data_IF_612747872794
#
_entry.id   IF_612747872794
#
_cell.length_a   1.000
_cell.length_b   1.000
_cell.length_c   1.000
_cell.angle_alpha   90.00
_cell.angle_beta   90.00
_cell.angle_gamma   90.00
#
_symmetry.space_group_name_H-M   'P 1'
#
loop_
_entity.id
_entity.type
_entity.pdbx_description
1 polymer ?
#
# COMPACT_ATOMS: atom_id res chain seq x y z
N UNK A 1 -44.22 -8.98 16.45
CA UNK A 1 -45.00 -7.73 16.26
C UNK A 1 -43.90 -6.73 15.50
N UNK A 2 -44.87 -5.67 15.12
CA UNK A 2 -43.82 -5.11 14.10
C UNK A 2 -42.53 -4.60 13.35
N UNK A 3 -42.11 -5.14 12.60
CA UNK A 3 -41.14 -4.16 12.21
C UNK A 3 -41.48 -2.61 11.56
N UNK A 4 -40.45 -1.51 12.00
CA UNK A 4 -40.06 -0.09 11.24
C UNK A 4 -39.07 0.09 10.95
N UNK A 5 -39.17 0.48 9.24
CA UNK A 5 -38.34 0.63 8.68
C UNK A 5 -38.12 2.01 9.39
N UNK A 6 -36.70 2.99 8.90
CA UNK A 6 -37.08 4.38 8.81
C UNK A 6 -35.78 4.59 7.61
N UNK A 7 -36.37 4.94 6.63
CA UNK A 7 -35.96 5.78 5.31
C UNK A 7 -36.20 7.32 5.57
N UNK A 8 -35.36 8.27 4.91
CA UNK A 8 -35.39 9.39 4.66
C UNK A 8 -34.20 9.87 3.65
N UNK A 9 -33.92 10.50 2.33
CA UNK A 9 -34.72 10.77 1.37
C UNK A 9 -34.37 12.48 1.70
N UNK A 10 -33.37 12.44 0.53
CA UNK A 10 -32.95 14.29 -0.06
C UNK A 10 -34.09 14.80 0.23
N UNK A 11 -33.53 16.21 0.47
CA UNK A 11 -34.68 17.15 0.54
C UNK A 11 -34.12 18.58 -0.16
N UNK A 12 -34.42 18.79 -1.04
CA UNK A 12 -34.21 19.56 -2.08
C UNK A 12 -35.27 20.95 -1.56
N UNK A 13 -34.33 22.18 -1.73
CA UNK A 13 -34.59 23.70 -1.48
C UNK A 13 -35.82 24.28 -2.66
N UNK A 14 -36.62 24.89 -2.03
CA UNK A 14 -37.47 25.84 -3.03
C UNK A 14 -38.26 26.53 -1.74
N UNK A 15 -38.12 28.20 -2.34
CA UNK A 15 -38.68 29.13 -1.92
C UNK A 15 -39.79 29.20 -1.97
N UNK A 16 -40.63 29.75 -1.09
CA UNK A 16 -42.17 31.16 -1.44
C UNK A 16 -42.67 31.32 0.07
N UNK A 17 -42.73 32.63 0.34
CA UNK A 17 -43.56 32.95 0.42
C UNK A 17 -44.95 33.17 1.44
N UNK A 18 -44.26 33.94 2.62
CA UNK A 18 -45.79 34.79 3.20
C UNK A 18 -46.34 34.21 4.44
N UNK A 19 -46.76 35.28 5.38
CA UNK A 19 -47.43 35.85 6.16
C UNK A 19 -47.90 35.25 7.56
N UNK A 20 -47.52 35.45 8.89
CA UNK A 20 -48.12 36.44 10.04
C UNK A 20 -49.25 35.07 10.60
N UNK A 21 -48.37 35.34 11.90
CA UNK A 21 -49.37 35.53 13.25
C UNK A 21 -49.34 34.71 14.45
N UNK A 22 -48.79 34.75 15.74
CA UNK A 22 -48.65 35.46 17.45
C UNK A 22 -49.27 34.14 18.06
N UNK A 23 -48.55 34.11 19.12
CA UNK A 23 -48.83 34.02 20.56
C UNK A 23 -48.63 32.53 21.16
N UNK A 24 -47.27 32.90 21.89
CA UNK A 24 -47.17 32.23 23.49
C UNK A 24 -47.75 30.97 24.13
N UNK A 25 -47.12 30.11 24.67
CA UNK A 25 -47.10 30.17 25.69
C UNK A 25 -45.49 29.24 26.27
N UNK A 26 -44.83 29.04 27.29
CA UNK A 26 -43.94 28.28 27.72
C UNK A 26 -44.27 26.81 28.41
N UNK A 27 -43.73 25.77 28.16
CA UNK A 27 -43.16 25.32 29.19
C UNK A 27 -41.98 24.09 28.93
N UNK A 28 -41.11 24.89 30.07
CA UNK A 28 -39.71 23.59 30.33
C UNK A 28 -39.50 21.81 29.62
N UNK A 29 -38.25 21.98 29.53
CA UNK A 29 -37.88 21.36 28.70
C UNK A 29 -36.07 21.37 27.72
N UNK A 30 -35.64 21.82 28.50
CA UNK A 30 -33.85 21.96 28.06
C UNK A 30 -33.58 20.27 28.05
N UNK A 31 -33.81 19.42 27.32
CA UNK A 31 -33.32 18.08 26.55
C UNK A 31 -32.07 18.43 26.14
N UNK A 32 -30.95 19.20 27.05
CA UNK A 32 -29.78 19.01 26.44
C UNK A 32 -29.08 18.11 25.96
N UNK A 33 -29.40 17.47 24.66
CA UNK A 33 -28.32 16.22 24.15
C UNK A 33 -26.81 17.29 24.74
N UNK A 34 -26.62 16.38 25.62
CA UNK A 34 -25.26 17.13 26.04
C UNK A 34 -24.35 15.71 24.45
N UNK A 35 -24.10 16.81 23.41
CA UNK A 35 -22.77 16.24 22.73
C UNK A 35 -21.77 16.01 24.57
N UNK A 36 -21.30 14.78 24.18
CA UNK A 36 -20.11 14.49 25.03
C UNK A 36 -18.99 15.20 23.72
N UNK A 37 -18.54 15.78 24.54
CA UNK A 37 -17.20 17.02 23.82
C UNK A 37 -16.26 15.74 23.51
N UNK A 38 -16.21 15.20 22.67
CA UNK A 38 -14.94 13.91 21.86
C UNK A 38 -14.02 14.76 21.57
N UNK A 39 -12.77 14.82 22.41
CA UNK A 39 -11.58 15.59 22.62
C UNK A 39 -11.04 15.24 21.50
N UNK A 40 -11.12 16.06 20.49
CA UNK A 40 -9.95 15.57 19.08
C UNK A 40 -8.69 15.04 19.53
N UNK A 41 -8.59 13.90 19.06
CA UNK A 41 -7.38 13.25 19.05
C UNK A 41 -6.10 14.51 18.38
N UNK A 42 -5.15 15.11 19.23
CA UNK A 42 -4.20 15.76 18.78
C UNK A 42 -3.19 14.67 17.30
N UNK A 43 -3.28 15.28 16.68
CA UNK A 43 -1.97 15.23 15.63
C UNK A 43 -1.12 15.07 15.87
N UNK A 44 -0.14 14.14 15.51
CA UNK A 44 1.46 13.59 15.87
C UNK A 44 2.37 13.58 14.64
N UNK A 45 2.12 14.37 13.51
CA UNK A 45 2.71 14.35 13.02
C UNK A 45 4.52 15.17 12.77
N UNK A 46 4.16 16.20 13.50
CA UNK A 46 6.03 17.09 13.51
C UNK A 46 6.74 16.10 14.39
N UNK A 47 6.25 15.04 15.21
CA UNK A 47 6.85 14.50 16.14
C UNK A 47 7.64 12.79 15.26
N UNK A 48 7.03 12.52 14.34
CA UNK A 48 7.76 11.42 13.52
C UNK A 48 8.88 11.61 13.09
N UNK A 49 9.34 10.70 13.21
CA UNK A 49 10.73 10.28 12.41
C UNK A 49 10.73 10.26 11.11
N UNK A 50 11.22 10.61 10.38
CA UNK A 50 11.71 9.96 8.71
C UNK A 50 11.46 8.45 8.39
N UNK A 51 10.73 7.99 7.87
CA UNK A 51 10.46 6.64 7.61
C UNK A 51 11.24 6.39 6.12
N UNK A 52 11.99 4.98 6.02
CA UNK A 52 12.43 5.05 4.88
C UNK A 52 12.39 3.09 4.94
N UNK A 53 11.15 2.90 4.09
CA UNK A 53 11.79 1.11 3.71
C UNK A 53 11.51 0.28 2.38
N UNK A 54 12.03 -0.50 2.35
CA UNK A 54 12.39 -1.16 1.08
C UNK A 54 12.28 -2.53 1.69
N UNK A 55 11.45 -3.48 -0.11
CA UNK A 55 11.42 -4.85 0.53
C UNK A 55 11.89 -5.11 -0.94
N UNK A 56 12.02 -5.69 -0.91
CA UNK A 56 11.99 -7.07 -2.24
C UNK A 56 10.74 -8.43 -2.50
N UNK A 57 9.62 -8.34 -3.64
CA UNK A 57 8.55 -9.07 -3.68
C UNK A 57 9.02 -10.28 -4.55
N UNK A 58 8.76 -11.65 -4.54
CA UNK A 58 8.68 -12.56 -4.95
C UNK A 58 7.38 -13.30 -5.36
N UNK A 59 6.80 -13.36 -6.34
CA UNK A 59 6.00 -14.42 -7.04
C UNK A 59 5.99 -15.55 -7.05
N UNK A 60 5.49 -16.45 -6.38
CA UNK A 60 5.86 -17.94 -5.72
C UNK A 60 4.42 -18.96 -6.16
N UNK A 61 5.37 -19.82 -7.00
CA UNK A 61 4.66 -21.27 -6.79
C UNK A 61 5.34 -22.35 -6.89
N UNK A 62 4.70 -23.43 -6.01
CA UNK A 62 5.14 -24.51 -5.52
C UNK A 62 6.94 -24.29 -4.63
N UNK A 63 6.98 -23.21 -4.35
CA UNK A 63 8.10 -22.43 -3.80
C UNK A 63 9.54 -21.84 -4.53
N UNK A 64 9.38 -21.78 -5.70
CA UNK A 64 10.04 -21.26 -6.07
C UNK A 64 9.22 -20.07 -6.97
N UNK A 65 10.57 -19.32 -7.88
CA UNK A 65 9.82 -17.84 -8.03
C UNK A 65 9.43 -18.50 -9.54
N UNK A 66 8.12 -17.96 -9.67
CA UNK A 66 6.85 -18.32 -10.96
C UNK A 66 7.79 -17.89 -12.50
N UNK A 67 8.01 -16.61 -12.31
CA UNK A 67 8.63 -16.09 -13.44
C UNK A 67 9.84 -16.84 -14.31
N UNK A 68 10.72 -16.94 -13.11
CA UNK A 68 12.23 -17.76 -13.73
C UNK A 68 11.78 -19.13 -13.71
N UNK A 69 10.76 -19.98 -13.53
CA UNK A 69 10.52 -21.55 -14.28
C UNK A 69 9.30 -21.25 -15.06
N UNK A 70 8.86 -20.27 -15.34
CA UNK A 70 7.98 -20.09 -16.92
C UNK A 70 9.01 -19.72 -17.95
N UNK A 71 9.57 -18.90 -17.73
CA UNK A 71 10.95 -18.31 -18.76
C UNK A 71 11.94 -19.37 -18.95
N UNK A 72 12.38 -20.33 -17.76
CA UNK A 72 12.98 -21.28 -18.30
C UNK A 72 12.00 -22.77 -18.88
N UNK A 73 11.05 -22.79 -18.92
CA UNK A 73 9.97 -23.83 -19.34
C UNK A 73 9.63 -23.39 -21.09
N UNK A 74 9.55 -21.77 -21.17
CA UNK A 74 9.68 -21.30 -22.98
C UNK A 74 10.96 -21.44 -23.89
N UNK A 75 11.81 -20.75 -22.49
CA UNK A 75 13.16 -20.82 -23.41
C UNK A 75 13.18 -22.26 -24.15
N UNK A 76 13.79 -23.50 -23.44
CA UNK A 76 13.31 -24.97 -23.51
C UNK A 76 12.52 -25.40 -24.25
N UNK A 77 11.58 -25.21 -24.54
CA UNK A 77 9.76 -25.25 -25.43
C UNK A 77 10.75 -24.47 -27.06
N UNK A 78 11.18 -23.40 -27.00
CA UNK A 78 11.87 -22.84 -28.22
C UNK A 78 12.84 -23.64 -28.66
N UNK A 79 13.72 -23.89 -27.95
CA UNK A 79 15.25 -24.78 -28.02
C UNK A 79 14.66 -26.16 -28.83
N UNK A 80 13.73 -26.89 -28.30
CA UNK A 80 13.27 -28.11 -29.20
C UNK A 80 12.54 -27.56 -30.49
N UNK A 81 12.08 -26.76 -30.29
CA UNK A 81 11.11 -26.75 -31.67
C UNK A 81 12.43 -25.79 -32.69
N UNK A 82 13.67 -25.54 -32.53
CA UNK A 82 14.24 -25.20 -33.36
C UNK A 82 14.04 -24.07 -33.89
N UNK A 83 13.35 -23.09 -33.06
CA UNK A 83 12.52 -21.60 -33.74
C UNK A 83 14.15 -20.69 -33.55
N UNK A 84 14.21 -19.27 -34.15
CA UNK A 84 14.85 -18.31 -34.24
C UNK A 84 14.79 -17.94 -32.54
N UNK A 85 16.11 -18.30 -31.53
CA UNK A 85 15.66 -17.93 -30.10
C UNK A 85 16.96 -16.43 -29.52
N UNK A 86 16.33 -15.57 -28.92
CA UNK A 86 17.37 -14.84 -28.36
C UNK A 86 16.99 -14.50 -26.67
N UNK A 87 17.47 -14.94 -25.63
CA UNK A 87 17.24 -15.47 -24.63
C UNK A 87 17.64 -14.06 -24.19
N UNK A 88 17.09 -14.14 -22.62
CA UNK A 88 17.61 -13.12 -21.91
C UNK A 88 19.14 -13.21 -21.24
N UNK A 89 19.45 -12.42 -20.43
CA UNK A 89 20.30 -12.10 -19.60
C UNK A 89 20.98 -12.59 -18.61
N UNK A 90 21.32 -13.28 -17.64
CA UNK A 90 21.39 -14.10 -16.82
C UNK A 90 20.98 -12.76 -15.52
N UNK A 91 21.27 -11.70 -15.61
CA UNK A 91 20.71 -10.54 -14.58
C UNK A 91 19.71 -10.32 -14.77
N UNK A 92 19.01 -10.07 -16.48
CA UNK A 92 17.62 -9.98 -16.13
C UNK A 92 16.87 -11.17 -16.24
N UNK A 93 17.29 -12.36 -16.15
CA UNK A 93 16.25 -13.47 -15.60
C UNK A 93 16.21 -13.70 -14.25
N UNK A 94 17.10 -12.77 -13.33
CA UNK A 94 17.58 -13.69 -12.34
C UNK A 94 16.08 -12.18 -11.49
N UNK A 95 15.49 -11.09 -12.57
CA UNK A 95 14.64 -10.62 -11.93
C UNK A 95 13.20 -10.32 -11.97
N UNK A 96 13.22 -11.83 -13.31
CA UNK A 96 11.96 -12.27 -13.18
C UNK A 96 10.92 -12.59 -12.12
N UNK A 97 9.74 -12.28 -12.74
CA UNK A 97 8.84 -12.61 -11.15
C UNK A 97 9.17 -12.14 -9.85
N UNK A 98 9.46 -10.73 -9.45
CA UNK A 98 10.12 -10.06 -8.79
C UNK A 98 9.32 -8.84 -8.80
N UNK A 99 9.50 -8.22 -7.87
CA UNK A 99 9.64 -6.82 -7.45
C UNK A 99 9.68 -6.38 -6.34
N UNK A 100 9.43 -4.67 -6.68
CA UNK A 100 10.47 -3.91 -5.37
C UNK A 100 9.41 -3.15 -4.52
N UNK A 101 9.15 -2.64 -3.45
CA UNK A 101 8.36 -2.31 -2.58
C UNK A 101 8.91 -1.23 -1.94
N UNK A 102 8.39 0.24 -1.82
CA UNK A 102 9.58 1.43 -1.02
C UNK A 102 8.33 2.16 -0.90
N UNK A 103 9.16 2.63 0.41
CA UNK A 103 8.52 3.93 1.51
C UNK A 103 9.39 4.86 1.52
N UNK A 104 8.88 5.63 1.17
CA UNK A 104 9.74 7.13 2.27
C UNK A 104 8.80 7.97 2.64
N UNK A 105 8.30 8.54 3.81
CA UNK A 105 7.37 8.95 4.52
C UNK A 105 8.06 9.86 5.59
N UNK A 106 7.81 11.24 5.78
CA UNK A 106 8.33 12.13 6.27
C UNK A 106 6.74 12.86 7.07
N UNK A 107 7.10 13.90 8.09
CA UNK A 107 6.17 14.49 8.45
C UNK A 107 5.26 15.40 7.57
N UNK A 108 5.92 16.23 6.26
CA UNK A 108 5.69 16.70 4.96
C UNK A 108 5.52 16.08 3.62
N UNK A 109 5.85 14.96 3.75
CA UNK A 109 6.41 14.08 2.48
C UNK A 109 5.70 12.63 2.35
N UNK A 110 4.95 12.24 1.74
CA UNK A 110 4.90 10.47 1.64
C UNK A 110 5.49 10.52 -0.03
N UNK A 111 6.06 9.63 0.17
CA UNK A 111 6.49 8.61 -1.63
C UNK A 111 6.70 7.11 -1.17
N UNK A 112 5.52 6.67 -2.59
CA UNK A 112 5.67 5.27 -2.30
C UNK A 112 5.96 4.67 -4.17
N UNK A 113 7.05 3.46 -4.49
CA UNK A 113 7.02 3.20 -5.45
C UNK A 113 7.33 2.10 -5.45
N UNK A 114 6.23 1.65 -6.62
CA UNK A 114 6.14 -0.01 -6.45
C UNK A 114 6.77 -0.41 -8.19
N UNK A 115 7.61 -1.66 -8.23
CA UNK A 115 8.12 -1.61 -9.57
C UNK A 115 8.01 -3.52 -9.56
N UNK A 116 7.95 -3.82 -11.39
CA UNK A 116 7.96 -4.97 -11.30
C UNK A 116 8.52 -5.43 -12.68
N UNK A 117 9.32 -6.97 -12.49
CA UNK A 117 9.68 -7.73 -13.51
C UNK A 117 9.10 -8.65 -13.96
N UNK A 118 8.69 -8.55 -15.50
CA UNK A 118 8.21 -9.33 -16.21
C UNK A 118 8.73 -9.96 -17.35
N UNK A 119 8.56 -11.53 -17.61
CA UNK A 119 8.72 -11.36 -19.04
C UNK A 119 7.93 -10.94 -20.29
N UNK A 120 9.02 -10.39 -21.35
CA UNK A 120 8.06 -10.05 -22.36
C UNK A 120 8.59 -10.97 -23.40
N UNK A 121 8.07 -11.12 -24.20
CA UNK A 121 8.35 -12.43 -25.67
C UNK A 121 7.85 -11.26 -27.15
N UNK A 122 8.61 -10.93 -27.76
CA UNK A 122 8.90 -10.49 -29.06
C UNK A 122 8.95 -11.31 -30.06
N UNK A 123 8.24 -11.59 -31.15
CA UNK A 123 8.77 -11.86 -32.79
C UNK A 123 7.41 -12.20 -33.18
N UNK A 124 7.30 -13.07 -34.19
CA UNK A 124 6.02 -13.79 -35.15
C UNK A 124 6.12 -15.26 -34.57
N UNK A 125 5.22 -16.32 -34.94
CA UNK A 125 4.93 -17.21 -34.53
C UNK A 125 6.59 -18.41 -34.56
N UNK A 126 7.56 -17.64 -35.51
CA UNK A 126 8.60 -18.85 -35.93
C UNK A 126 9.55 -18.10 -34.91
N UNK A 127 9.70 -17.37 -34.07
CA UNK A 127 10.99 -16.40 -33.40
C UNK A 127 10.57 -16.81 -31.79
N UNK A 128 11.60 -16.44 -30.71
CA UNK A 128 11.28 -16.58 -29.69
C UNK A 128 12.45 -15.22 -29.06
N UNK A 129 11.92 -14.17 -29.37
CA UNK A 129 12.72 -13.26 -28.75
C UNK A 129 12.08 -12.56 -27.34
N UNK A 130 12.90 -13.07 -26.15
CA UNK A 130 12.50 -12.87 -24.63
C UNK A 130 12.85 -11.41 -24.29
N UNK A 131 12.07 -10.70 -23.82
CA UNK A 131 13.22 -9.16 -22.92
C UNK A 131 12.66 -9.29 -21.52
N UNK A 132 13.34 -8.16 -21.24
CA UNK A 132 12.35 -8.12 -19.71
C UNK A 132 11.63 -6.80 -19.37
N UNK A 133 10.70 -6.98 -19.04
CA UNK A 133 9.31 -5.66 -19.01
C UNK A 133 9.24 -5.49 -17.52
N UNK A 134 10.09 -4.02 -17.54
CA UNK A 134 9.88 -3.18 -15.78
C UNK A 134 8.57 -2.77 -16.21
N UNK A 135 8.21 -2.75 -14.99
CA UNK A 135 6.68 -1.52 -15.08
C UNK A 135 6.23 -1.41 -13.69
N UNK A 136 5.97 -0.32 -13.10
CA UNK A 136 5.58 0.52 -12.09
C UNK A 136 5.05 1.67 -11.65
N UNK A 137 4.78 2.09 -11.03
CA UNK A 137 4.01 3.36 -10.61
C UNK A 137 4.96 3.71 -9.22
N UNK A 138 5.10 5.61 -9.40
CA UNK A 138 5.95 6.34 -8.22
C UNK A 138 4.95 7.28 -8.06
N UNK A 139 4.25 7.49 -6.60
CA UNK A 139 3.19 8.29 -6.22
C UNK A 139 4.04 9.10 -4.90
N UNK A 140 3.80 10.55 -5.45
CA UNK A 140 4.10 11.41 -4.43
C UNK A 140 3.16 11.99 -3.91
N UNK A 141 3.42 12.63 -2.62
CA UNK A 141 2.25 13.67 -1.90
C UNK A 141 2.86 14.14 -1.15
N UNK A 142 2.75 16.24 -1.85
CA UNK A 142 3.13 16.82 -0.31
C UNK A 142 1.78 17.68 -0.64
N UNK A 143 2.14 18.91 0.52
CA UNK A 143 0.81 19.78 0.88
C UNK A 143 0.34 20.71 -0.41
N UNK A 144 1.36 20.69 -1.63
CA UNK A 144 1.48 21.65 -2.47
C UNK A 144 0.68 20.37 -3.81
N UNK A 145 0.85 19.58 -4.09
CA UNK A 145 1.08 18.59 -4.74
C UNK A 145 0.62 17.24 -4.93
N UNK A 146 0.04 16.47 -5.14
CA UNK A 146 -0.57 15.04 -5.55
C UNK A 146 0.14 14.64 -7.09
N UNK A 147 0.86 13.85 -7.27
CA UNK A 147 1.69 13.15 -8.66
C UNK A 147 1.58 11.63 -8.30
N UNK A 148 1.19 11.08 -9.71
CA UNK A 148 1.56 9.46 -9.65
C UNK A 148 2.18 9.47 -10.92
N UNK A 149 3.54 8.94 -11.29
CA UNK A 149 4.28 8.37 -12.07
C UNK A 149 4.32 6.79 -12.76
N UNK A 150 3.89 6.58 -14.22
CA UNK A 150 3.84 5.34 -14.62
C UNK A 150 5.88 5.32 -14.95
N UNK A 151 6.37 3.85 -14.21
CA UNK A 151 7.63 3.45 -14.66
C UNK A 151 7.74 2.27 -16.01
N UNK A 152 8.46 1.99 -16.47
CA UNK A 152 9.86 3.22 -16.41
C UNK A 152 9.43 4.44 -17.63
N UNK A 153 10.03 5.61 -17.47
CA UNK A 153 9.77 6.66 -18.12
C UNK A 153 8.85 7.87 -17.66
N UNK A 154 8.51 7.35 -16.50
CA UNK A 154 8.13 8.68 -15.46
C UNK A 154 6.94 9.37 -16.03
N UNK A 155 6.40 8.80 -16.85
CA UNK A 155 4.97 9.39 -17.27
C UNK A 155 3.63 9.98 -16.85
N UNK A 156 3.52 11.07 -16.34
CA UNK A 156 2.61 11.38 -15.66
C UNK A 156 1.08 10.81 -15.72
N UNK A 157 1.11 9.82 -14.58
CA UNK A 157 -0.21 8.97 -14.61
C UNK A 157 -1.69 9.56 -14.38
N UNK A 158 -1.56 10.51 -13.32
CA UNK A 158 -2.28 11.49 -12.65
C UNK A 158 -1.55 12.59 -11.76
N UNK A 159 -2.58 13.53 -11.63
CA UNK A 159 -1.86 14.54 -11.22
C UNK A 159 -2.78 15.37 -10.28
N UNK A 160 -2.85 15.80 -8.99
CA UNK A 160 -3.75 16.81 -8.19
C UNK A 160 -3.32 17.76 -7.20
N UNK A 161 -4.38 18.28 -6.90
CA UNK A 161 -3.72 19.46 -5.82
C UNK A 161 -2.91 18.33 -4.83
N UNK A 162 -2.46 19.04 -3.34
CA UNK A 162 -1.70 18.49 -2.14
C UNK A 162 -2.60 17.85 -1.28
N UNK A 163 -2.60 17.23 -0.58
CA UNK A 163 -3.36 16.30 0.41
C UNK A 163 -2.67 16.86 2.06
N UNK A 164 -2.85 17.87 2.54
CA UNK A 164 -2.65 17.94 3.48
C UNK A 164 -3.01 16.77 4.89
N UNK A 165 -4.25 16.23 4.43
CA UNK A 165 -5.11 15.52 5.85
C UNK A 165 -4.66 14.30 5.18
N UNK A 166 -3.82 13.99 3.71
CA UNK A 166 -2.47 12.51 3.90
C UNK A 166 -1.58 12.59 5.04
N UNK A 167 -1.56 13.81 5.14
CA UNK A 167 0.06 13.97 6.00
C UNK A 167 -0.20 13.89 7.36
N UNK A 168 -1.31 14.02 8.07
CA UNK A 168 -1.77 14.53 9.41
C UNK A 168 -1.63 12.51 9.97
N UNK A 169 -0.97 12.23 10.85
CA UNK A 169 -0.64 11.40 11.63
C UNK A 169 -1.34 11.41 12.75
N UNK A 170 -2.45 10.21 13.62
CA UNK A 170 -2.70 9.98 14.74
C UNK A 170 -2.45 8.97 15.46
N UNK A 171 -1.97 9.07 16.74
CA UNK A 171 -1.69 7.52 17.31
C UNK A 171 -2.55 6.71 17.38
N UNK A 172 -2.36 5.51 16.88
CA UNK A 172 -3.18 4.10 16.85
C UNK A 172 -2.85 3.95 18.30
N UNK A 173 -4.14 3.63 19.29
CA UNK A 173 -3.98 2.87 20.47
C UNK A 173 -4.33 1.74 20.51
N UNK A 174 -2.84 1.00 21.51
CA UNK A 174 -2.48 0.11 21.41
C UNK A 174 -2.74 -1.10 20.74
N UNK A 175 -2.27 -1.54 19.56
CA UNK A 175 -2.87 -2.45 18.55
C UNK A 175 -3.55 -3.11 18.94
N UNK A 176 -3.33 -4.14 20.17
CA UNK A 176 -3.32 -5.60 20.75
C UNK A 176 -5.45 -5.46 21.19
N UNK A 177 -5.51 -4.72 21.53
CA UNK A 177 -7.55 -4.70 21.66
C UNK A 177 -8.28 -4.25 20.42
N UNK A 178 -7.77 -4.01 19.71
CA UNK A 178 -9.08 -3.45 18.41
C UNK A 178 -8.46 -4.73 17.15
N UNK A 179 -7.26 -4.84 17.20
CA UNK A 179 -6.86 -5.90 16.34
C UNK A 179 -7.50 -7.53 16.39
N UNK A 180 -7.36 -7.78 17.81
CA UNK A 180 -8.70 -8.70 17.67
C UNK A 180 -9.84 -8.87 17.56
N UNK A 181 -10.26 -7.83 17.71
CA UNK A 181 -11.89 -7.21 17.14
C UNK A 181 -11.71 -7.80 16.04
N UNK A 182 -11.17 -7.03 15.06
CA UNK A 182 -10.86 -6.78 13.57
C UNK A 182 -11.03 -8.40 13.49
N UNK A 183 -9.99 -9.05 13.92
CA UNK A 183 -9.87 -10.74 12.61
C UNK A 183 -10.79 -11.78 13.10
N UNK A 184 -11.95 -11.16 14.50
CA UNK A 184 -12.70 -11.91 14.61
C UNK A 184 -13.37 -12.50 13.86
N UNK A 185 -13.61 -13.70 13.50
CA UNK A 185 -14.69 -14.58 12.49
C UNK A 185 -13.77 -14.86 11.05
N UNK A 186 -12.25 -14.05 11.12
CA UNK A 186 -12.34 -14.37 9.61
C UNK A 186 -11.01 -15.18 9.21
N UNK A 187 -10.84 -16.10 10.24
CA UNK A 187 -9.74 -17.13 10.48
C UNK A 187 -8.62 -16.52 10.25
N UNK A 188 -8.03 -14.86 10.92
CA UNK A 188 -6.74 -14.40 10.87
C UNK A 188 -6.37 -14.80 12.54
N UNK A 189 -5.44 -15.25 12.54
CA UNK A 189 -4.95 -15.78 13.76
C UNK A 189 -3.85 -14.63 14.17
N UNK A 190 -3.54 -13.49 15.30
CA UNK A 190 -2.87 -13.06 15.34
C UNK A 190 -1.55 -14.11 15.88
N UNK A 191 -0.45 -13.75 15.63
CA UNK A 191 0.96 -13.86 15.48
C UNK A 191 1.93 -13.95 16.85
N UNK A 192 2.88 -14.00 17.40
CA UNK A 192 3.77 -13.52 17.97
C UNK A 192 3.72 -11.55 17.31
N UNK A 193 4.77 -11.06 18.79
CA UNK A 193 5.81 -10.04 17.90
C UNK A 193 6.90 -10.51 18.14
N UNK A 194 7.02 -9.64 16.68
CA UNK A 194 8.46 -10.52 16.69
C UNK A 194 9.37 -9.04 16.15
N UNK A 195 11.00 -9.63 15.32
CA UNK A 195 10.86 -8.57 14.85
C UNK A 195 12.36 -8.91 13.74
N UNK A 196 12.24 -7.85 12.29
CA UNK A 196 12.46 -7.97 10.85
C UNK A 196 13.94 -7.13 11.29
N UNK A 197 14.98 -7.48 10.83
CA UNK A 197 15.94 -6.48 10.82
C UNK A 197 16.02 -5.60 12.11
N UNK A 198 15.83 -6.06 13.16
CA UNK A 198 15.46 -5.16 14.45
C UNK A 198 14.75 -4.23 14.54
N UNK A 199 13.68 -4.36 13.60
CA UNK A 199 11.95 -3.51 13.55
C UNK A 199 11.10 -4.15 14.09
N UNK A 200 10.07 -3.75 15.40
CA UNK A 200 9.48 -4.44 16.03
C UNK A 200 8.13 -4.35 14.84
N UNK A 201 7.61 -5.70 14.88
CA UNK A 201 6.66 -6.09 13.83
C UNK A 201 5.47 -7.15 14.80
N UNK A 202 4.42 -6.82 14.19
CA UNK A 202 3.12 -7.96 14.64
C UNK A 202 3.03 -8.70 13.46
N UNK A 203 2.80 -9.83 13.79
CA UNK A 203 2.66 -10.90 13.23
C UNK A 203 1.07 -11.10 12.81
N UNK A 204 0.32 -11.32 11.74
CA UNK A 204 -0.45 -12.24 11.47
C UNK A 204 -0.55 -13.47 10.66
N UNK A 205 -1.35 -14.57 11.26
CA UNK A 205 -1.50 -15.98 10.26
C UNK A 205 -3.07 -16.09 9.62
N UNK A 206 -2.68 -16.51 8.56
CA UNK A 206 -4.19 -16.79 8.01
C UNK A 206 -3.96 -18.86 7.59
N UNK A 207 -5.08 -18.71 6.69
CA UNK A 207 -4.21 -19.80 5.77
C UNK A 207 -3.65 -19.70 4.23
N UNK A 208 -3.45 -18.40 4.34
CA UNK A 208 -3.04 -17.44 3.10
C UNK A 208 -1.62 -17.16 3.50
N UNK A 209 -0.97 -17.48 4.16
CA UNK A 209 0.60 -17.80 5.08
C UNK A 209 0.80 -16.50 6.35
N UNK A 210 1.47 -16.37 6.83
CA UNK A 210 2.06 -15.31 7.61
C UNK A 210 2.26 -13.72 7.05
N UNK A 211 1.94 -12.80 7.74
CA UNK A 211 2.82 -11.66 7.55
C UNK A 211 3.07 -11.12 8.51
N UNK A 212 4.20 -9.79 8.59
CA UNK A 212 4.94 -9.24 9.49
C UNK A 212 4.83 -7.49 9.37
N UNK A 213 3.64 -6.50 10.01
CA UNK A 213 3.46 -5.64 9.86
C UNK A 213 4.06 -4.73 10.79
N UNK A 214 5.16 -3.62 10.42
CA UNK A 214 5.76 -2.65 11.20
C UNK A 214 4.82 -2.36 12.47
N UNK A 215 5.34 -2.44 13.74
CA UNK A 215 4.54 -2.37 15.01
C UNK A 215 4.86 -1.12 15.86
N UNK A 216 6.29 -0.64 14.81
CA UNK A 216 7.31 0.34 16.13
C UNK A 216 6.73 1.88 15.56
N UNK A 217 5.94 1.94 14.87
CA UNK A 217 5.24 3.25 14.29
C UNK A 217 4.45 3.24 14.67
N UNK A 218 3.41 2.77 15.85
CA UNK A 218 2.27 2.82 16.42
C UNK A 218 1.64 4.31 16.73
N UNK A 219 3.05 4.69 17.97
CA UNK A 219 2.90 6.34 18.17
C UNK A 219 2.69 7.53 17.10
N UNK A 220 2.68 7.12 16.21
CA UNK A 220 3.05 7.76 14.69
C UNK A 220 1.67 7.33 13.36
N UNK A 221 0.62 6.33 14.36
CA UNK A 221 -0.29 6.64 13.33
C UNK A 221 0.22 4.96 12.44
N UNK A 222 0.90 4.54 12.25
CA UNK A 222 1.26 2.84 11.86
C UNK A 222 0.79 1.80 11.99
N UNK A 223 -1.07 1.37 10.58
CA UNK A 223 -1.00 0.18 11.43
C UNK A 223 -0.76 -0.97 10.93
N UNK A 224 -0.92 -1.53 12.28
CA UNK A 224 -0.16 -2.98 12.33
C UNK A 224 -2.00 -3.85 12.48
N UNK A 225 -2.54 -3.96 12.46
CA UNK A 225 -3.79 -4.36 12.42
C UNK A 225 -3.99 -5.70 11.35
N UNK A 226 -4.32 -6.66 11.77
CA UNK A 226 -4.68 -8.04 10.75
C UNK A 226 -5.45 -7.04 9.27
N UNK A 227 -4.67 -7.44 7.91
CA UNK A 227 -4.32 -6.77 6.72
C UNK A 227 -4.85 -8.23 5.65
N UNK A 228 -4.20 -7.32 4.57
CA UNK A 228 -4.15 -8.47 3.18
C UNK A 228 -3.12 -8.85 3.68
N UNK A 229 -3.19 -10.70 3.25
CA UNK A 229 -1.84 -11.16 2.57
C UNK A 229 -1.98 -11.36 1.12
N UNK A 230 -0.80 -11.83 0.66
CA UNK A 230 -0.63 -12.01 -0.64
C UNK A 230 -0.31 -10.52 -1.00
N UNK A 231 0.71 -9.34 -0.31
CA UNK A 231 0.47 -8.09 -0.49
C UNK A 231 1.62 -8.43 -1.57
N UNK A 232 0.95 -7.70 -3.16
CA UNK A 232 2.55 -7.26 -3.86
C UNK A 232 2.41 -5.85 -4.38
N UNK A 233 1.79 -4.92 -3.67
CA UNK A 233 1.75 -3.58 -3.74
C UNK A 233 1.78 -2.60 -2.33
N UNK A 234 2.51 -1.46 -2.09
CA UNK A 234 2.46 -0.88 -1.06
C UNK A 234 0.69 -0.22 -0.83
N UNK A 235 0.35 -1.18 0.70
CA UNK A 235 -1.22 -1.51 1.15
C UNK A 235 -1.66 0.42 0.91
N UNK A 236 -0.80 1.07 1.90
CA UNK A 236 -0.95 2.19 2.27
C UNK A 236 0.10 3.51 2.84
N UNK A 237 0.40 4.45 3.01
CA UNK A 237 1.12 5.45 3.71
C UNK A 237 0.51 5.34 5.00
N UNK A 238 0.34 4.63 5.55
CA UNK A 238 -0.23 3.96 7.04
C UNK A 238 0.59 2.78 7.25
N UNK A 239 1.01 1.31 6.45
CA UNK A 239 1.00 0.45 6.79
C UNK A 239 1.98 -0.17 5.84
N UNK A 240 3.08 -0.67 6.82
CA UNK A 240 4.50 -1.16 6.66
C UNK A 240 4.78 -2.74 6.78
N UNK A 241 4.74 -3.22 5.45
CA UNK A 241 4.91 -5.26 5.57
C UNK A 241 6.30 -4.80 5.55
N UNK A 242 7.20 -5.85 6.80
CA UNK A 242 8.23 -6.00 7.27
C UNK A 242 8.91 -7.18 6.26
N UNK A 243 8.01 -8.20 6.58
CA UNK A 243 7.58 -9.99 5.87
C UNK A 243 6.32 -9.96 5.39
N UNK A 244 6.70 -11.45 4.51
CA UNK A 244 5.06 -12.19 4.39
C UNK A 244 6.12 -13.21 3.60
N UNK A 245 5.53 -14.20 4.04
CA UNK A 245 5.63 -15.94 3.77
C UNK A 245 4.46 -16.66 2.98
N UNK A 246 4.09 -16.97 1.88
CA UNK A 246 2.33 -17.51 1.57
C UNK A 246 2.58 -18.34 1.92
N UNK A 247 1.65 -19.25 2.24
CA UNK A 247 0.85 -20.68 2.82
C UNK A 247 1.48 -21.56 1.39
N UNK A 248 2.11 -22.78 2.01
CA UNK A 248 2.59 -23.84 0.68
C UNK A 248 3.41 -23.52 -0.26
N UNK A 249 4.33 -22.30 0.03
CA UNK A 249 5.33 -21.81 -1.08
C UNK A 249 4.11 -20.92 -2.42
N UNK A 250 2.68 -20.58 -2.33
CA UNK A 250 2.09 -20.31 -3.29
C UNK A 250 1.66 -18.65 -3.35
N UNK A 251 2.19 -18.08 -3.81
CA UNK A 251 1.91 -16.36 -3.96
C UNK A 251 3.25 -15.04 -3.56
N UNK A 252 2.66 -14.41 -2.82
CA UNK A 252 3.86 -13.57 -2.90
C UNK A 252 4.52 -13.55 -1.42
N UNK A 253 6.12 -13.80 -1.60
CA UNK A 253 6.83 -13.72 -0.45
C UNK A 253 7.27 -12.42 -0.50
N UNK A 254 7.33 -11.61 0.64
CA UNK A 254 8.03 -9.90 0.77
C UNK A 254 9.11 -10.06 1.63
N UNK A 255 10.31 -10.19 1.49
CA UNK A 255 11.59 -9.81 2.15
C UNK A 255 11.83 -8.03 2.38
N UNK A 256 11.81 -7.59 3.75
CA UNK A 256 12.86 -6.24 3.80
C UNK A 256 14.40 -6.57 3.38
N UNK A 257 14.62 -5.82 2.41
CA UNK A 257 15.87 -5.38 2.15
C UNK A 257 16.81 -4.36 3.41
N UNK A 258 16.02 -3.14 3.37
CA UNK A 258 16.48 -1.98 3.89
C UNK A 258 15.65 -1.48 4.52
N UNK A 259 15.59 -0.60 5.79
CA UNK A 259 15.04 0.42 6.89
C UNK A 259 15.90 1.19 7.83
N UNK A 260 15.37 2.12 8.10
CA UNK A 260 15.61 3.25 8.48
C UNK A 260 14.67 4.24 8.73
N UNK A 261 15.29 4.70 10.37
CA UNK A 261 14.57 5.98 10.66
C UNK A 261 15.54 7.30 11.25
N UNK A 262 14.50 8.46 10.88
CA UNK A 262 15.02 9.36 11.66
C UNK A 262 16.53 10.08 10.37
N UNK A 263 16.56 9.04 9.67
CA UNK A 263 17.83 10.17 8.68
C UNK A 263 16.83 10.99 7.62
N UNK A 264 17.37 12.13 7.47
CA UNK A 264 16.68 13.21 6.57
C UNK A 264 16.78 12.70 5.38
N UNK A 265 15.90 13.17 4.46
CA UNK A 265 15.58 12.62 2.83
C UNK A 265 15.50 14.06 1.99
N UNK A 266 16.37 13.80 0.88
CA UNK A 266 16.01 15.59 0.34
C UNK A 266 15.18 15.14 -0.81
N UNK A 267 13.95 16.12 -0.73
CA UNK A 267 13.33 15.90 -2.11
C UNK A 267 13.35 15.31 -3.29
N UNK A 268 14.55 15.61 -3.47
CA UNK A 268 15.34 14.67 -4.66
C UNK A 268 15.52 13.27 -4.86
N UNK A 269 15.60 13.17 -3.92
CA UNK A 269 15.66 11.51 -3.14
C UNK A 269 14.44 10.57 -3.03
N UNK A 270 13.09 11.54 -2.89
CA UNK A 270 12.34 11.29 -2.73
C UNK A 270 10.87 11.09 -4.17
N UNK A 271 11.62 11.88 -5.21
CA UNK A 271 11.15 11.90 -6.63
C UNK A 271 12.02 11.10 -7.77
N UNK A 272 11.92 10.24 -8.32
CA UNK A 272 12.60 9.99 -9.29
C UNK A 272 13.38 10.74 -10.04
N UNK A 273 14.94 10.55 -10.11
CA UNK A 273 15.02 11.55 -11.01
C UNK A 273 15.16 11.73 -12.03
N UNK A 274 15.03 12.60 -12.97
CA UNK A 274 14.76 13.30 -14.43
C UNK A 274 15.39 12.20 -15.75
N UNK A 275 16.81 11.73 -14.66
CA UNK A 275 18.19 11.20 -15.66
C UNK A 275 17.57 9.69 -16.20
N UNK A 276 16.38 9.22 -15.64
CA UNK A 276 15.89 7.53 -15.40
C UNK A 276 14.94 7.36 -16.91
N UNK A 277 15.09 8.74 -17.29
CA UNK A 277 14.02 9.07 -18.54
C UNK A 277 14.93 8.95 -19.85
N UNK A 278 15.84 9.20 -19.40
CA UNK A 278 16.80 9.46 -20.73
C UNK A 278 18.28 8.39 -21.20
N UNK A 279 18.43 7.35 -20.77
CA UNK A 279 19.18 6.24 -20.84
C UNK A 279 18.01 4.96 -21.61
N UNK A 280 17.26 5.69 -22.77
CA UNK A 280 16.45 4.52 -23.61
C UNK A 280 16.30 5.03 -24.71
N UNK A 281 16.58 5.74 -25.60
CA UNK A 281 16.59 6.96 -26.99
C UNK A 281 17.69 6.40 -27.86
#
# INVERSE_FOLDING_TARGET
MSMGHCRHIHSYRRHAGLSVSILAVALLGVGGCAAEDGEAMAAVSDDMPSVYADAKVETLADGGNAGQAEYQAMLQACQQAGVSTVPLSADDSALLGTGRLQWWITPERIALRREYWNLASSGDINQCHFSLEHSGVHEYIDAERSVAYELPGMAVASEGPGDPDALLRYAVEAVDANAEAAANGTGIERGARSEVQGQACLQWKSAQGVVCKWSGGAEWGFDASPGFFQVTDPLSEYEIILSQEPAAGNGARVTLTRFMLGEPWTKDALLPSEVEGREGS
#
